data_IF_194302719953
#
_entry.id   IF_194302719953
#
_cell.length_a   1.000
_cell.length_b   1.000
_cell.length_c   1.000
_cell.angle_alpha   90.00
_cell.angle_beta   90.00
_cell.angle_gamma   90.00
#
_symmetry.space_group_name_H-M   'P 1'
#
loop_
_entity.id
_entity.type
_entity.pdbx_description
1 polymer ?
#
# COMPACT_ATOMS: atom_id res chain seq x y z
N UNK A 1 -10.45 -7.56 10.59
CA UNK A 1 -9.36 -7.48 11.19
C UNK A 1 -8.20 -8.06 10.09
N UNK A 2 -7.64 -7.76 9.65
CA UNK A 2 -6.27 -8.09 9.03
C UNK A 2 -5.31 -8.97 9.93
N UNK A 3 -4.87 -9.87 9.25
CA UNK A 3 -3.21 -10.74 9.50
C UNK A 3 -2.62 -10.83 8.73
N UNK A 4 -1.32 -10.10 8.89
CA UNK A 4 -0.06 -10.46 7.73
C UNK A 4 0.83 -11.66 8.80
N UNK A 5 0.96 -13.09 8.13
CA UNK A 5 2.01 -13.88 8.33
C UNK A 5 3.44 -14.14 7.56
N UNK A 6 4.55 -13.49 8.46
CA UNK A 6 5.51 -13.10 7.96
C UNK A 6 6.24 -14.16 7.31
N UNK A 7 6.49 -14.84 6.54
CA UNK A 7 7.93 -16.42 6.48
C UNK A 7 8.82 -15.93 5.19
N UNK A 8 9.70 -16.42 5.81
CA UNK A 8 11.33 -16.34 5.05
C UNK A 8 12.09 -17.43 4.30
N UNK A 9 11.15 -18.56 3.63
CA UNK A 9 11.43 -19.31 2.93
C UNK A 9 10.11 -19.64 1.87
N UNK A 10 8.79 -19.02 2.07
CA UNK A 10 7.58 -19.00 1.41
C UNK A 10 6.92 -17.86 0.99
N UNK A 11 6.15 -18.21 0.58
CA UNK A 11 5.30 -16.63 0.03
C UNK A 11 4.72 -16.31 1.49
N UNK A 12 4.39 -14.90 1.97
CA UNK A 12 3.65 -14.04 3.17
C UNK A 12 2.05 -14.70 2.78
N UNK A 13 1.23 -14.90 3.75
CA UNK A 13 0.02 -14.67 3.83
C UNK A 13 -1.04 -13.64 4.44
N UNK A 14 -1.65 -13.33 3.92
CA UNK A 14 -2.51 -12.01 4.21
C UNK A 14 -3.65 -12.73 4.56
N UNK A 15 -4.38 -12.80 5.85
CA UNK A 15 -5.71 -13.03 6.45
C UNK A 15 -6.57 -11.71 6.28
N UNK A 16 -7.45 -11.22 5.65
CA UNK A 16 -8.52 -10.48 5.09
C UNK A 16 -9.72 -11.01 4.95
N UNK A 17 -11.17 -10.60 5.25
CA UNK A 17 -12.14 -11.19 4.89
C UNK A 17 -12.85 -12.64 5.19
N UNK A 18 -12.01 -12.93 6.09
CA UNK A 18 -12.46 -14.75 6.46
C UNK A 18 -11.20 -15.53 4.91
N UNK A 19 -10.66 -15.03 4.12
CA UNK A 19 -10.14 -15.09 3.37
C UNK A 19 -8.60 -15.33 3.58
N UNK A 20 -7.68 -16.61 3.49
CA UNK A 20 -5.86 -16.41 3.27
C UNK A 20 -6.00 -16.17 1.64
N UNK A 21 -5.16 -15.73 1.53
CA UNK A 21 -4.09 -14.72 0.38
C UNK A 21 -3.39 -15.08 0.52
N UNK A 22 -2.24 -15.33 -0.33
CA UNK A 22 -0.93 -15.31 -0.44
C UNK A 22 -0.27 -14.00 -1.28
N UNK A 23 0.22 -13.28 -0.49
CA UNK A 23 1.14 -11.60 -0.96
C UNK A 23 0.66 -10.95 -2.15
N UNK A 24 2.10 -12.50 -2.65
CA UNK A 24 2.15 -12.20 -4.75
C UNK A 24 1.30 -12.45 -5.02
N UNK A 25 0.06 -13.24 -4.82
CA UNK A 25 -0.86 -13.30 -5.42
C UNK A 25 -2.05 -12.13 -5.41
N UNK A 26 -1.83 -11.62 -4.02
CA UNK A 26 -2.54 -10.05 -4.14
C UNK A 26 -2.14 -8.88 -4.32
N UNK A 27 -0.65 -8.96 -4.55
CA UNK A 27 0.60 -8.19 -4.59
C UNK A 27 1.05 -8.24 -6.04
N UNK A 28 0.80 -8.12 -7.20
CA UNK A 28 1.84 -8.54 -8.24
C UNK A 28 2.53 -7.22 -8.40
N UNK A 29 4.25 -7.96 -8.57
CA UNK A 29 5.00 -6.96 -8.17
C UNK A 29 5.56 -7.22 -10.26
N UNK A 30 5.40 -6.09 -10.83
CA UNK A 30 6.27 -6.11 -12.11
C UNK A 30 7.96 -5.95 -11.97
N UNK A 31 8.74 -6.79 -12.59
CA UNK A 31 9.99 -6.66 -12.23
C UNK A 31 10.58 -5.42 -13.07
N UNK A 32 11.64 -4.90 -11.95
CA UNK A 32 12.18 -3.35 -12.14
C UNK A 32 11.13 -2.20 -12.27
N UNK A 33 10.23 -2.81 -11.85
CA UNK A 33 9.28 -1.24 -11.25
C UNK A 33 9.17 -1.03 -9.62
N UNK A 34 9.32 0.30 -9.21
CA UNK A 34 9.14 0.67 -7.68
C UNK A 34 7.23 0.59 -7.72
N UNK A 35 7.07 -0.14 -8.50
CA UNK A 35 5.26 -0.28 -8.77
C UNK A 35 4.49 -1.30 -7.84
N UNK A 36 3.51 -1.75 -6.82
CA UNK A 36 3.01 -2.67 -6.69
C UNK A 36 1.51 -2.57 -6.82
N UNK A 37 0.94 -3.15 -7.77
CA UNK A 37 -0.47 -3.34 -8.28
C UNK A 37 -1.66 -4.08 -7.71
N UNK A 38 -2.40 -4.03 -7.72
CA UNK A 38 -3.50 -5.21 -6.97
C UNK A 38 -4.89 -4.83 -7.40
N UNK A 39 -5.70 -5.90 -7.64
CA UNK A 39 -7.21 -5.55 -7.93
C UNK A 39 -7.64 -5.80 -6.78
N UNK A 40 -8.56 -4.03 -6.42
CA UNK A 40 -9.81 -3.83 -5.83
C UNK A 40 -11.00 -4.94 -5.36
N UNK A 41 -11.76 -5.26 -4.61
CA UNK A 41 -13.04 -6.01 -4.32
C UNK A 41 -13.89 -5.20 -5.29
N UNK A 42 -13.97 -4.59 -5.64
CA UNK A 42 -14.78 -3.82 -6.56
C UNK A 42 -14.31 -3.77 -7.89
N UNK A 43 -13.60 -4.59 -8.39
CA UNK A 43 -12.79 -4.86 -9.32
C UNK A 43 -11.84 -4.19 -10.62
N UNK A 44 -11.59 -2.82 -9.65
CA UNK A 44 -10.68 -2.45 -10.31
C UNK A 44 -9.17 -2.45 -10.19
N UNK A 45 -8.24 -1.83 -11.30
CA UNK A 45 -7.07 -2.01 -10.83
C UNK A 45 -6.79 -0.70 -9.95
N UNK A 46 -5.41 -0.79 -9.72
CA UNK A 46 -4.95 -0.44 -8.71
C UNK A 46 -3.15 -0.51 -8.40
N UNK A 47 -2.70 0.81 -8.14
CA UNK A 47 -1.26 0.77 -8.10
C UNK A 47 -0.49 1.51 -6.85
N UNK A 48 0.38 0.75 -6.11
CA UNK A 48 1.14 1.79 -5.57
C UNK A 48 2.07 1.97 -6.17
N UNK A 49 2.54 3.40 -6.09
CA UNK A 49 3.99 4.43 -6.26
C UNK A 49 5.10 3.95 -5.34
N UNK A 50 5.92 3.07 -5.11
CA UNK A 50 6.90 3.53 -4.55
C UNK A 50 8.01 4.60 -4.89
N UNK A 51 7.85 6.27 -4.46
CA UNK A 51 9.23 6.94 -4.80
C UNK A 51 10.38 6.62 -3.85
N UNK A 52 11.54 6.59 -4.40
CA UNK A 52 12.92 6.67 -3.67
C UNK A 52 12.47 7.70 -2.42
N UNK A 53 11.91 8.67 -2.68
CA UNK A 53 11.76 9.53 -1.34
C UNK A 53 10.84 9.52 -0.44
N UNK A 54 10.27 7.77 0.08
CA UNK A 54 9.44 7.65 0.91
C UNK A 54 7.64 8.23 0.73
N UNK A 55 7.15 8.25 -0.87
CA UNK A 55 6.17 8.70 -0.86
C UNK A 55 5.52 7.86 -1.61
N UNK A 56 4.38 7.18 -0.60
CA UNK A 56 4.21 5.72 -1.07
C UNK A 56 2.30 6.36 -1.41
N UNK A 57 2.21 6.96 -2.94
CA UNK A 57 0.88 6.86 -3.54
C UNK A 57 0.00 6.04 -3.89
N UNK A 58 -1.15 5.88 -4.24
CA UNK A 58 -2.29 4.69 -4.54
C UNK A 58 -2.72 5.58 -5.65
N UNK A 59 -2.69 5.42 -7.05
CA UNK A 59 -3.47 5.46 -8.01
C UNK A 59 -4.64 5.07 -8.47
N UNK A 60 -5.24 4.61 -9.55
CA UNK A 60 -5.72 3.83 -10.59
C UNK A 60 -4.98 3.33 -11.62
N UNK A 61 -4.65 2.20 -12.44
CA UNK A 61 -3.77 1.51 -12.86
C UNK A 61 -3.80 2.59 -14.58
N UNK A 62 -5.23 3.49 -14.68
CA UNK A 62 -5.29 3.85 -15.60
C UNK A 62 -5.04 5.43 -15.46
N UNK A 63 -4.97 6.17 -14.72
CA UNK A 63 -4.84 7.44 -14.17
C UNK A 63 -3.69 7.72 -13.42
N UNK A 64 -3.71 9.36 -13.25
CA UNK A 64 -2.40 9.51 -12.65
C UNK A 64 -2.92 10.04 -11.35
N UNK A 65 -4.27 10.39 -11.32
CA UNK A 65 -5.04 10.77 -9.77
C UNK A 65 -4.44 10.02 -8.59
N UNK A 66 -4.18 10.89 -7.38
CA UNK A 66 -3.74 10.13 -6.52
C UNK A 66 -5.11 10.09 -5.19
N UNK A 67 -4.91 8.58 -4.96
CA UNK A 67 -5.99 8.39 -4.52
C UNK A 67 -6.08 7.67 -3.05
N UNK A 68 -4.97 7.60 -2.53
CA UNK A 68 -4.82 7.54 -1.45
C UNK A 68 -3.03 8.22 -1.16
N UNK A 69 -2.18 8.77 -0.45
CA UNK A 69 -1.36 9.33 0.14
C UNK A 69 -0.64 9.30 1.20
N UNK A 70 0.53 8.65 1.62
CA UNK A 70 1.91 8.74 2.29
C UNK A 70 2.62 9.79 2.90
N UNK A 71 2.45 10.50 3.92
CA UNK A 71 2.91 11.54 4.53
C UNK A 71 4.22 11.24 5.81
N UNK A 72 5.19 11.19 5.45
CA UNK A 72 6.12 10.70 6.31
C UNK A 72 6.20 12.04 7.79
N UNK A 73 6.63 11.48 8.93
CA UNK A 73 7.25 12.48 9.48
C UNK A 73 7.62 14.03 9.51
N UNK A 74 7.08 14.87 9.55
CA UNK A 74 7.31 16.21 9.53
C UNK A 74 8.11 16.78 10.85
N UNK A 75 9.42 17.25 10.76
CA UNK A 75 10.03 17.72 12.21
C UNK A 75 10.04 19.56 12.47
N UNK A 76 9.13 20.16 11.40
CA UNK A 76 8.55 21.45 11.25
C UNK A 76 9.46 22.15 10.53
N UNK A 77 10.68 21.82 10.25
CA UNK A 77 11.67 23.23 9.38
C UNK A 77 11.16 23.42 8.67
N UNK A 78 10.19 23.23 7.44
CA UNK A 78 9.61 23.94 6.25
C UNK A 78 8.21 24.31 6.45
N UNK A 79 7.56 23.47 7.27
CA UNK A 79 6.39 23.57 7.08
C UNK A 79 5.60 22.71 8.81
N UNK A 80 4.52 22.89 8.91
CA UNK A 80 3.77 22.61 10.75
C UNK A 80 4.57 21.02 10.51
N UNK A 81 4.80 20.71 12.29
CA UNK A 81 5.75 19.46 12.09
C UNK A 81 4.05 18.78 12.18
N UNK A 82 4.26 17.27 11.87
CA UNK A 82 3.16 16.40 11.76
C UNK A 82 3.35 14.79 11.88
N UNK A 83 2.80 13.92 12.69
CA UNK A 83 3.24 12.67 12.70
C UNK A 83 3.51 11.91 11.67
N UNK A 84 3.52 10.52 11.06
CA UNK A 84 3.13 10.04 9.70
C UNK A 84 1.92 9.53 9.46
N UNK A 85 0.91 10.21 8.67
CA UNK A 85 0.00 9.88 8.49
C UNK A 85 -0.44 9.20 6.61
N UNK A 86 -1.30 8.79 6.41
CA UNK A 86 -2.31 8.06 5.20
C UNK A 86 -3.24 8.76 4.89
N UNK A 87 -3.29 9.74 3.85
CA UNK A 87 -4.24 10.36 3.67
C UNK A 87 -5.01 9.89 2.85
N UNK A 88 -6.80 9.52 2.45
CA UNK A 88 -7.09 8.69 1.37
C UNK A 88 -8.33 9.75 1.06
N UNK A 89 -8.59 9.30 -0.38
CA UNK A 89 -9.68 9.95 -0.77
C UNK A 89 -11.09 9.57 -0.56
N UNK A 90 -11.98 10.31 -0.76
CA UNK A 90 -13.42 9.42 -0.43
C UNK A 90 -13.59 9.05 -1.28
N UNK A 91 -13.10 9.18 -2.27
CA UNK A 91 -14.24 8.02 -3.88
C UNK A 91 -13.57 6.62 -3.68
N UNK A 92 -12.44 6.22 -2.55
CA UNK A 92 -11.98 5.32 -2.36
C UNK A 92 -12.43 4.24 -0.78
N UNK A 93 -13.21 5.17 -0.25
CA UNK A 93 -13.45 4.54 1.39
C UNK A 93 -13.96 3.28 1.19
N UNK A 94 -14.97 2.58 0.11
CA UNK A 94 -15.27 1.75 -0.07
C UNK A 94 -14.55 0.53 -0.21
N UNK A 95 -13.34 0.46 -0.39
CA UNK A 95 -12.02 -0.28 -0.22
C UNK A 95 -11.21 0.45 0.75
N UNK A 96 -11.79 0.94 1.67
CA UNK A 96 -10.88 1.33 2.71
C UNK A 96 -9.64 0.21 3.45
N UNK A 97 -10.38 -0.76 3.85
CA UNK A 97 -9.60 -1.78 4.65
C UNK A 97 -8.53 -2.27 3.04
N UNK A 98 -9.04 -3.00 1.95
CA UNK A 98 -8.37 -2.93 1.47
C UNK A 98 -6.83 -2.32 1.16
N UNK A 99 -7.08 -0.79 0.77
CA UNK A 99 -6.03 -0.16 1.24
C UNK A 99 -5.01 -0.03 2.28
N UNK A 100 -5.54 -0.34 3.56
CA UNK A 100 -5.00 -0.07 4.43
C UNK A 100 -4.10 -1.10 4.79
N UNK A 101 -4.66 -2.38 4.32
CA UNK A 101 -4.13 -3.73 4.42
C UNK A 101 -2.61 -3.76 3.46
N UNK A 102 -2.84 -3.18 2.17
CA UNK A 102 -2.08 -3.71 1.23
C UNK A 102 -1.06 -2.15 1.91
N UNK A 103 -1.54 -0.87 1.75
CA UNK A 103 -0.20 -0.03 2.49
C UNK A 103 0.48 -0.58 3.53
N UNK A 104 0.20 -1.31 4.36
CA UNK A 104 1.29 -1.61 5.83
C UNK A 104 2.16 -3.00 5.20
N UNK A 105 1.37 -3.80 4.29
CA UNK A 105 2.15 -4.59 4.07
C UNK A 105 3.62 -3.97 3.21
N UNK A 106 3.43 -3.11 1.66
CA UNK A 106 4.26 -2.68 1.04
C UNK A 106 5.16 -1.56 2.05
N UNK A 107 4.61 -1.65 2.84
CA UNK A 107 5.45 -0.17 4.06
C UNK A 107 6.23 -0.72 4.97
N UNK A 108 6.08 -2.17 5.56
CA UNK A 108 6.60 -2.94 5.94
C UNK A 108 7.92 -3.73 5.17
N UNK A 109 7.64 -4.08 4.00
CA UNK A 109 8.79 -4.62 3.00
C UNK A 109 9.29 -3.94 2.89
N UNK A 110 9.02 -2.35 2.31
CA UNK A 110 10.24 -0.82 2.03
C UNK A 110 10.90 -1.15 3.32
N UNK A 111 10.55 -0.82 4.73
CA UNK A 111 11.66 -0.74 5.47
C UNK A 111 12.60 -2.34 6.16
N UNK A 112 12.25 -3.43 5.40
CA UNK A 112 13.07 -4.56 5.79
C UNK A 112 14.28 -4.41 4.75
N UNK A 113 13.93 -3.60 3.63
CA UNK A 113 15.15 -3.66 2.53
C UNK A 113 15.58 -2.36 2.74
N UNK A 114 15.62 -1.40 3.48
CA UNK A 114 16.53 -0.71 3.94
C UNK A 114 18.38 -1.11 5.44
#
# INVERSE_FOLDING_TARGET
LAVISWHVFQSDEIRFGGQVIKADDMLTWRWFSSTRHFIGPDGRAYKWKLRSSNLNCLQHEDSQDELAKYHNRNLGIRSPSHPPYLEISPSVTHILDYIIVTFVYIETLSQQQQ
#
